data_IF_733023128793
#
_entry.id   IF_733023128793
#
_cell.length_a   1.000
_cell.length_b   1.000
_cell.length_c   1.000
_cell.angle_alpha   90.00
_cell.angle_beta   90.00
_cell.angle_gamma   90.00
#
_symmetry.space_group_name_H-M   'P 1'
#
loop_
_entity.id
_entity.type
_entity.pdbx_description
1 polymer ?
#
# COMPACT_ATOMS: atom_id res chain seq x y z
N UNK A 1 22.92 8.43 8.95
CA UNK A 1 22.14 9.04 8.60
C UNK A 1 20.99 9.73 9.77
N UNK A 2 20.83 9.43 10.78
CA UNK A 2 19.60 10.38 11.42
C UNK A 2 20.40 11.78 12.13
N UNK A 3 21.63 11.38 12.38
CA UNK A 3 22.53 12.17 12.84
C UNK A 3 23.28 13.30 11.69
N UNK A 4 23.24 12.71 10.53
CA UNK A 4 23.65 12.97 9.42
C UNK A 4 22.65 14.15 8.93
N UNK A 5 21.72 13.99 9.80
CA UNK A 5 20.60 14.86 8.40
C UNK A 5 19.84 14.06 7.19
N UNK A 6 20.40 12.52 6.83
CA UNK A 6 19.40 11.72 6.10
C UNK A 6 18.86 11.19 5.72
N UNK A 7 17.92 11.35 4.59
CA UNK A 7 16.70 10.34 4.59
C UNK A 7 17.46 8.45 4.26
N UNK A 8 16.34 7.93 4.37
CA UNK A 8 16.43 6.51 4.07
C UNK A 8 14.61 5.82 3.74
N UNK A 9 15.20 5.28 2.85
CA UNK A 9 14.45 4.05 2.47
C UNK A 9 14.68 2.64 2.97
N UNK A 10 14.14 2.06 3.52
CA UNK A 10 14.04 0.35 3.46
C UNK A 10 13.54 -0.27 2.89
N UNK A 11 14.09 -0.91 2.04
CA UNK A 11 13.41 -2.14 1.20
C UNK A 11 13.50 -3.76 2.01
N UNK A 12 12.63 -4.36 1.99
CA UNK A 12 12.29 -5.74 2.61
C UNK A 12 11.51 -6.32 1.16
N UNK A 13 11.15 -7.79 1.15
CA UNK A 13 10.29 -8.79 0.57
C UNK A 13 9.33 -8.89 1.33
N UNK A 14 8.96 -8.76 2.70
CA UNK A 14 7.35 -9.10 2.71
C UNK A 14 6.78 -7.94 3.81
N UNK A 15 5.93 -7.58 3.68
CA UNK A 15 5.02 -6.50 3.95
C UNK A 15 4.78 -6.78 5.68
N UNK A 16 4.75 -6.02 6.16
CA UNK A 16 4.78 -5.85 8.03
C UNK A 16 3.63 -6.06 8.48
N UNK A 17 2.43 -6.77 7.90
CA UNK A 17 1.07 -7.40 8.21
C UNK A 17 1.86 -8.93 7.34
N UNK A 18 2.65 -8.95 7.20
CA UNK A 18 2.69 -10.84 6.55
C UNK A 18 2.81 -11.88 7.91
N UNK A 19 1.69 -12.84 7.35
CA UNK A 19 2.01 -14.14 7.84
C UNK A 19 2.73 -14.75 8.51
N UNK A 20 4.08 -14.83 7.27
CA UNK A 20 5.29 -15.35 7.75
C UNK A 20 6.51 -15.04 8.75
N UNK A 21 6.08 -13.44 9.07
CA UNK A 21 7.08 -13.38 10.24
C UNK A 21 6.60 -13.16 11.07
N UNK A 22 7.29 -13.54 12.69
CA UNK A 22 6.42 -13.40 14.23
C UNK A 22 6.46 -11.94 14.25
N UNK A 23 4.93 -11.91 15.27
CA UNK A 23 4.74 -11.14 15.84
C UNK A 23 5.75 -10.14 16.66
N UNK A 24 6.33 -11.08 17.64
CA UNK A 24 7.41 -10.17 18.20
C UNK A 24 8.33 -9.63 17.25
N UNK A 25 9.27 -9.92 15.96
CA UNK A 25 9.86 -9.34 15.10
C UNK A 25 8.83 -7.99 14.30
N UNK A 26 7.90 -8.48 13.72
CA UNK A 26 7.21 -7.18 12.84
C UNK A 26 6.58 -6.33 13.93
N UNK A 27 5.78 -7.05 14.67
CA UNK A 27 5.20 -5.65 15.87
C UNK A 27 5.85 -5.34 16.63
N UNK A 28 6.78 -6.18 17.10
CA UNK A 28 7.13 -5.93 18.68
C UNK A 28 8.53 -5.28 18.52
N UNK A 29 9.40 -5.32 17.01
CA UNK A 29 10.43 -4.63 17.16
C UNK A 29 10.56 -3.51 15.29
N UNK A 30 10.08 -4.25 14.32
CA UNK A 30 10.16 -3.53 13.25
C UNK A 30 9.36 -2.29 13.29
N UNK A 31 8.18 -3.10 13.33
CA UNK A 31 7.19 -1.58 12.66
C UNK A 31 7.78 -0.16 13.96
N UNK A 32 7.48 -0.15 15.05
CA UNK A 32 8.05 0.84 16.28
C UNK A 32 8.88 1.41 15.91
N UNK A 33 10.58 0.54 15.43
CA UNK A 33 11.48 1.35 15.10
C UNK A 33 11.46 1.81 14.14
N UNK A 34 10.50 1.33 12.96
CA UNK A 34 10.62 2.42 11.72
C UNK A 34 9.87 3.73 12.01
N UNK A 35 8.62 3.62 13.07
CA UNK A 35 7.78 4.66 13.21
C UNK A 35 8.04 5.83 14.34
N UNK A 36 9.46 5.41 15.27
CA UNK A 36 10.32 6.25 16.23
C UNK A 36 11.08 6.99 15.25
N UNK A 37 11.78 5.86 13.93
CA UNK A 37 12.70 7.24 13.26
C UNK A 37 11.93 7.50 12.06
N UNK A 38 10.88 8.02 11.80
CA UNK A 38 9.74 8.58 10.93
C UNK A 38 10.43 9.73 9.91
N UNK A 39 10.96 11.03 11.39
CA UNK A 39 11.89 11.90 10.30
C UNK A 39 13.67 11.46 9.79
N UNK A 40 13.58 10.16 9.74
CA UNK A 40 14.76 9.67 8.87
C UNK A 40 14.20 8.62 8.16
N UNK A 41 13.35 7.61 8.43
CA UNK A 41 12.83 6.43 7.32
C UNK A 41 11.86 7.22 6.70
N UNK A 42 12.27 7.60 5.41
CA UNK A 42 10.63 7.90 4.87
C UNK A 42 9.74 7.31 3.97
N UNK A 43 10.41 6.06 3.50
CA UNK A 43 9.62 4.81 3.20
C UNK A 43 9.86 3.38 3.09
N UNK A 44 9.23 2.59 3.41
CA UNK A 44 9.53 1.31 3.62
C UNK A 44 8.78 0.89 1.82
N UNK A 45 9.65 0.01 0.85
CA UNK A 45 8.88 -1.07 0.03
C UNK A 45 9.71 -2.29 -0.12
N UNK A 46 8.12 -3.26 -0.31
CA UNK A 46 7.87 -4.48 -0.07
C UNK A 46 7.42 -5.23 -1.47
N UNK A 47 6.94 -6.23 -1.39
CA UNK A 47 6.57 -6.76 -2.33
C UNK A 47 5.30 -8.36 -1.50
N UNK A 48 5.91 -9.66 -1.99
CA UNK A 48 5.57 -10.90 -1.61
C UNK A 48 4.36 -11.16 -1.99
N UNK A 49 3.38 -9.64 -1.57
CA UNK A 49 1.93 -10.49 -2.05
C UNK A 49 1.27 -10.54 -3.38
N UNK A 50 2.27 -9.97 -4.14
CA UNK A 50 2.06 -10.27 -5.75
C UNK A 50 0.67 -8.82 -6.17
N UNK A 51 0.39 -7.80 -4.97
CA UNK A 51 -0.80 -7.27 -5.31
C UNK A 51 -0.30 -5.82 -5.00
N UNK A 52 -0.96 -4.89 -5.48
CA UNK A 52 -0.27 -3.66 -5.99
C UNK A 52 -0.87 -2.94 -4.12
N UNK A 53 -0.27 -2.82 -3.39
CA UNK A 53 -1.27 -2.49 -2.06
C UNK A 53 -0.20 -1.49 -1.13
N UNK A 54 -0.41 -0.70 -0.10
CA UNK A 54 0.10 0.46 0.98
C UNK A 54 -0.39 -0.08 2.34
N UNK A 55 0.47 0.31 3.24
CA UNK A 55 0.16 0.24 4.58
C UNK A 55 0.82 0.72 5.12
N UNK A 56 0.19 1.69 6.29
CA UNK A 56 0.37 2.69 7.03
C UNK A 56 0.96 2.29 8.48
N UNK A 57 2.22 2.03 8.58
CA UNK A 57 3.17 2.26 10.23
C UNK A 57 2.78 3.35 10.78
N UNK A 58 2.10 3.33 11.69
CA UNK A 58 1.33 4.16 13.22
C UNK A 58 2.77 4.38 14.10
N UNK A 59 2.78 5.92 14.78
CA UNK A 59 3.52 6.78 15.50
C UNK A 59 2.31 6.09 16.86
N UNK A 60 3.09 5.49 18.39
CA UNK A 60 2.55 5.51 19.25
C UNK A 60 1.73 4.50 19.60
N UNK A 61 1.80 3.38 18.56
CA UNK A 61 0.86 1.99 18.61
C UNK A 61 0.74 1.64 19.17
N UNK A 62 2.02 1.41 20.64
CA UNK A 62 1.93 0.54 21.95
C UNK A 62 1.13 1.34 23.00
N UNK A 63 1.43 2.62 23.00
CA UNK A 63 0.85 3.49 23.91
C UNK A 63 -0.25 4.38 24.14
N UNK A 64 -0.63 4.73 23.30
CA UNK A 64 -2.08 5.79 23.17
C UNK A 64 -3.04 5.17 22.42
N UNK A 65 -4.19 5.75 22.38
CA UNK A 65 -5.13 5.24 22.52
C UNK A 65 -5.66 6.14 21.28
N UNK A 66 -4.59 7.06 20.69
CA UNK A 66 -4.70 7.81 19.22
C UNK A 66 -3.60 7.67 18.76
N UNK A 67 -4.05 6.62 16.90
CA UNK A 67 -3.22 6.20 16.07
C UNK A 67 -2.78 7.84 15.29
N UNK A 68 -1.39 8.28 14.91
CA UNK A 68 -0.45 9.32 14.46
C UNK A 68 -0.28 8.31 13.17
N UNK A 69 -0.73 8.53 11.66
CA UNK A 69 0.06 8.20 10.47
C UNK A 69 1.52 8.11 10.67
N UNK A 70 2.62 7.07 10.56
CA UNK A 70 3.81 7.61 11.00
C UNK A 70 5.05 7.73 8.97
N UNK A 71 4.29 6.35 8.86
CA UNK A 71 5.30 5.75 7.79
C UNK A 71 4.24 5.25 6.74
N UNK A 72 4.67 4.94 5.52
CA UNK A 72 4.09 4.37 4.30
C UNK A 72 4.94 2.91 3.86
N UNK A 73 4.74 2.03 4.02
CA UNK A 73 5.10 0.77 3.40
C UNK A 73 4.15 0.32 2.09
N UNK A 74 5.20 0.93 0.74
CA UNK A 74 4.73 0.93 -0.68
C UNK A 74 5.05 -0.81 -0.67
N UNK A 75 3.83 -1.58 -1.08
CA UNK A 75 4.10 -3.18 -1.53
C UNK A 75 3.51 -3.04 -2.72
N UNK A 76 4.74 -3.12 -4.31
CA UNK A 76 4.49 -3.44 -5.11
C UNK A 76 3.90 -4.97 -5.84
N UNK A 77 2.95 -4.70 -6.63
CA UNK A 77 2.83 -6.04 -7.53
C UNK A 77 3.95 -6.89 -7.87
N UNK A 78 3.64 -7.79 -8.59
CA UNK A 78 4.68 -8.59 -9.04
C UNK A 78 4.54 -8.77 -10.77
N UNK A 79 6.07 -9.07 -11.24
CA UNK A 79 6.32 -9.15 -12.50
C UNK A 79 5.71 -10.88 -12.94
N UNK A 80 5.18 -11.55 -12.03
CA UNK A 80 5.01 -12.91 -12.44
C UNK A 80 3.78 -12.76 -12.28
N UNK A 81 2.51 -13.61 -13.32
CA UNK A 81 0.88 -13.95 -13.13
C UNK A 81 0.19 -14.90 -11.66
N UNK A 82 1.33 -15.36 -11.24
CA UNK A 82 1.18 -16.17 -10.33
C UNK A 82 0.34 -15.27 -8.91
N UNK A 83 -0.89 -16.01 -8.61
CA UNK A 83 -1.25 -15.80 -7.50
C UNK A 83 -2.81 -15.08 -8.62
N UNK A 84 -3.12 -15.45 -9.63
CA UNK A 84 -3.94 -14.51 -10.59
C UNK A 84 -3.97 -13.23 -10.34
N UNK A 85 -3.12 -12.64 -10.88
CA UNK A 85 -2.93 -11.49 -10.94
C UNK A 85 -1.95 -10.58 -12.69
N UNK A 86 -1.96 -10.18 -12.88
CA UNK A 86 -1.21 -9.82 -14.64
C UNK A 86 0.25 -9.38 -14.02
N UNK A 87 1.16 -9.38 -14.72
CA UNK A 87 2.24 -9.16 -15.07
C UNK A 87 2.54 -7.62 -14.47
N UNK A 88 3.28 -7.07 -13.45
CA UNK A 88 3.34 -5.76 -13.07
C UNK A 88 4.57 -5.13 -12.50
N UNK A 89 5.15 -3.88 -13.20
CA UNK A 89 6.23 -3.65 -12.24
C UNK A 89 5.73 -2.20 -12.35
N UNK A 90 6.63 -1.19 -10.94
CA UNK A 90 5.71 0.32 -10.17
C UNK A 90 6.94 1.13 -11.00
N UNK A 91 6.53 2.44 -11.06
CA UNK A 91 7.43 3.13 -11.68
C UNK A 91 7.11 4.65 -10.11
N UNK A 92 8.01 5.13 -9.06
CA UNK A 92 7.80 5.85 -8.07
C UNK A 92 8.56 7.07 -8.66
N UNK A 93 7.56 8.56 -8.55
CA UNK A 93 8.65 9.41 -8.60
C UNK A 93 8.51 10.08 -6.99
N UNK A 94 9.67 10.47 -7.30
CA UNK A 94 10.87 11.34 -6.32
C UNK A 94 11.16 12.57 -5.89
N UNK A 95 11.04 13.51 -4.66
CA UNK A 95 11.64 14.27 -4.08
C UNK A 95 13.19 14.26 -3.90
N UNK A 96 14.21 14.64 -4.68
CA UNK A 96 15.63 14.22 -4.38
C UNK A 96 16.12 14.35 -2.97
N UNK A 97 15.69 16.00 -2.76
CA UNK A 97 16.12 16.72 -1.14
C UNK A 97 15.19 15.79 -0.03
N UNK A 98 14.03 15.79 0.16
CA UNK A 98 12.92 15.08 0.94
C UNK A 98 12.88 13.33 0.76
N UNK A 99 13.81 12.79 -0.30
CA UNK A 99 13.44 11.80 -0.65
C UNK A 99 11.89 11.06 -0.37
N UNK A 100 10.82 11.57 -0.69
CA UNK A 100 9.37 11.57 -0.48
C UNK A 100 9.01 11.03 -1.97
N UNK A 101 8.51 10.03 -2.31
CA UNK A 101 7.45 9.51 -3.14
C UNK A 101 6.21 10.63 -3.07
N UNK A 102 6.43 10.85 -4.41
CA UNK A 102 5.57 12.52 -5.03
C UNK A 102 4.16 11.66 -5.76
N UNK A 103 4.83 10.79 -6.08
CA UNK A 103 3.44 9.65 -7.29
C UNK A 103 3.90 8.39 -7.33
N UNK A 104 3.64 7.35 -7.89
CA UNK A 104 4.12 6.52 -9.01
C UNK A 104 3.22 5.82 -9.46
N UNK A 105 3.00 5.05 -10.90
CA UNK A 105 2.50 4.88 -11.65
C UNK A 105 3.21 3.11 -11.85
N UNK A 106 1.92 2.17 -12.28
CA UNK A 106 2.00 0.61 -12.36
C UNK A 106 1.87 0.55 -13.67
N UNK A 107 2.98 -0.01 -14.31
CA UNK A 107 3.00 -0.58 -15.69
C UNK A 107 2.44 -2.47 -16.19
N UNK A 108 1.27 -2.66 -15.94
CA UNK A 108 1.12 -3.79 -15.95
C UNK A 108 0.51 -4.22 -17.99
N UNK A 109 0.50 -6.01 -17.58
CA UNK A 109 0.64 -6.27 -19.21
C UNK A 109 -1.07 -7.12 -18.67
N UNK A 110 -1.97 -6.67 -19.62
CA UNK A 110 -3.34 -7.40 -19.32
C UNK A 110 -3.43 -8.45 -19.98
N UNK A 111 -3.17 -9.78 -19.36
CA UNK A 111 -2.91 -10.64 -19.90
C UNK A 111 -4.01 -11.77 -20.99
N UNK A 112 -5.01 -11.77 -20.22
CA UNK A 112 -6.92 -11.02 -20.82
C UNK A 112 -7.09 -10.50 -21.94
N UNK A 113 -6.80 -9.08 -21.76
CA UNK A 113 -7.26 -8.29 -22.91
C UNK A 113 -6.29 -8.70 -24.38
N UNK A 114 -4.95 -8.85 -23.83
CA UNK A 114 -4.27 -8.84 -25.32
C UNK A 114 -4.71 -10.44 -25.55
N UNK A 115 -5.18 -11.12 -25.28
CA UNK A 115 -5.28 -12.94 -25.68
C UNK A 115 -3.80 -13.28 -25.73
N UNK A 116 -3.42 -13.47 -24.40
CA UNK A 116 -1.62 -13.88 -24.46
C UNK A 116 -1.70 -15.62 -23.80
N UNK A 117 -3.34 -15.65 -22.87
CA UNK A 117 -3.52 -16.48 -21.94
C UNK A 117 -3.80 -17.95 -22.92
N UNK A 118 -3.79 -17.27 -24.55
CA UNK A 118 -4.26 -18.65 -24.96
C UNK A 118 -2.70 -18.90 -26.15
N UNK A 119 -1.79 -17.78 -25.66
CA UNK A 119 -0.50 -17.72 -27.01
C UNK A 119 0.82 -18.30 -25.68
N UNK A 120 0.43 -19.87 -26.50
CA UNK A 120 2.06 -20.67 -26.00
C UNK A 120 3.51 -20.64 -27.38
N UNK A 121 3.50 -19.38 -27.08
CA UNK A 121 4.76 -18.83 -27.88
C UNK A 121 5.95 -18.83 -26.77
N UNK A 122 7.06 -18.46 -27.59
CA UNK A 122 8.17 -18.37 -26.34
C UNK A 122 8.36 -16.95 -26.26
N UNK A 123 7.64 -16.31 -26.98
CA UNK A 123 7.54 -14.48 -26.64
C UNK A 123 6.69 -13.96 -27.30
N UNK A 124 5.95 -13.93 -26.63
CA UNK A 124 4.66 -13.08 -26.82
C UNK A 124 4.51 -12.00 -27.18
N UNK A 125 4.08 -11.10 -27.62
CA UNK A 125 3.93 -9.47 -27.87
C UNK A 125 3.58 -8.53 -27.18
N UNK A 126 3.76 -8.53 -25.59
CA UNK A 126 3.23 -8.14 -24.85
C UNK A 126 3.11 -6.51 -24.47
N UNK A 127 1.97 -6.00 -24.44
CA UNK A 127 1.75 -4.25 -24.57
C UNK A 127 2.19 -3.97 -23.08
N UNK A 128 3.10 -3.06 -22.26
CA UNK A 128 2.96 -2.86 -20.49
C UNK A 128 2.48 -1.55 -21.18
N UNK A 129 0.71 -1.66 -19.84
CA UNK A 129 0.23 0.07 -20.16
C UNK A 129 0.27 0.72 -18.82
N UNK A 130 0.53 1.45 -18.80
CA UNK A 130 0.48 2.13 -17.21
C UNK A 130 -0.61 2.75 -17.01
N UNK A 131 -0.95 2.89 -15.96
CA UNK A 131 -1.72 3.14 -15.06
C UNK A 131 -2.17 4.48 -15.20
N UNK A 132 -3.08 5.33 -14.56
CA UNK A 132 -3.12 6.25 -13.94
C UNK A 132 -2.38 6.42 -12.90
N UNK A 133 -1.74 7.73 -12.40
CA UNK A 133 -0.51 8.46 -11.17
C UNK A 133 -1.13 8.25 -9.93
N UNK A 134 -0.81 7.51 -8.68
CA UNK A 134 -1.54 7.31 -8.13
C UNK A 134 -2.60 8.13 -7.58
N UNK A 135 -1.67 9.22 -7.48
CA UNK A 135 -2.50 10.52 -6.97
C UNK A 135 -4.25 11.04 -7.21
N UNK A 136 -4.26 10.84 -8.83
CA UNK A 136 -4.89 11.18 -10.01
C UNK A 136 -6.05 10.16 -9.62
N UNK A 137 -5.38 8.46 -9.63
CA UNK A 137 -6.17 7.50 -9.55
C UNK A 137 -6.92 7.52 -8.05
N UNK A 138 -6.62 8.08 -6.84
CA UNK A 138 -7.61 7.84 -5.81
C UNK A 138 -7.63 9.17 -5.25
N UNK A 139 -7.82 9.97 -6.19
CA UNK A 139 -8.52 11.76 -6.20
C UNK A 139 -7.78 11.70 -4.76
N UNK A 140 -6.20 12.01 -4.44
CA UNK A 140 -5.10 12.67 -3.28
C UNK A 140 -4.79 13.60 -4.09
N UNK A 141 -4.04 14.90 -3.10
CA UNK A 141 -3.55 16.10 -3.45
C UNK A 141 -1.85 15.58 -3.13
N UNK A 142 -1.36 14.51 -2.24
CA UNK A 142 -0.23 14.32 -2.00
C UNK A 142 -0.24 13.07 -1.27
N UNK A 143 0.87 12.01 -1.70
CA UNK A 143 1.01 10.81 -1.18
C UNK A 143 1.36 10.48 0.23
N UNK A 144 1.57 11.23 1.16
CA UNK A 144 1.85 11.77 2.69
C UNK A 144 0.58 10.64 3.36
N UNK A 145 1.58 10.24 4.77
CA UNK A 145 0.95 9.07 5.85
C UNK A 145 -0.85 9.17 5.57
N UNK A 146 -0.90 10.84 6.20
CA UNK A 146 -2.23 11.16 6.35
C UNK A 146 -2.95 10.96 4.85
N UNK A 147 -2.75 11.87 4.26
CA UNK A 147 -3.42 10.94 2.64
C UNK A 147 -3.82 9.93 2.36
N UNK A 148 -3.24 8.94 2.80
CA UNK A 148 -3.27 7.38 2.51
C UNK A 148 -4.76 7.28 3.64
N UNK A 149 -3.99 7.88 4.85
CA UNK A 149 -5.15 7.62 6.00
C UNK A 149 -6.62 8.30 5.56
N UNK A 150 -6.45 9.17 5.42
CA UNK A 150 -7.92 9.84 4.86
C UNK A 150 -8.40 9.36 3.69
N UNK A 151 -7.92 8.76 2.14
CA UNK A 151 -8.12 7.93 1.42
C UNK A 151 -8.71 6.59 1.58
N UNK A 152 -7.77 5.64 2.60
CA UNK A 152 -8.44 4.78 3.06
C UNK A 152 -9.71 4.69 3.80
N UNK A 153 -9.91 5.76 4.71
CA UNK A 153 -11.09 5.95 5.39
C UNK A 153 -12.63 6.51 4.32
N UNK A 154 -12.00 6.97 3.13
CA UNK A 154 -12.93 7.68 1.93
C UNK A 154 -13.70 6.17 1.78
N UNK A 155 -12.75 5.42 1.35
CA UNK A 155 -13.03 3.52 0.45
C UNK A 155 -14.12 3.30 1.50
N UNK A 156 -14.38 3.41 2.94
CA UNK A 156 -15.51 2.84 3.83
C UNK A 156 -16.57 3.28 3.04
N UNK A 157 -17.21 4.60 2.70
CA UNK A 157 -18.18 5.29 1.77
C UNK A 157 -18.26 5.54 0.33
N UNK A 158 -17.09 5.23 -0.52
CA UNK A 158 -17.11 6.14 -1.99
C UNK A 158 -16.63 4.46 -2.53
N UNK A 159 -17.39 4.44 -2.82
CA UNK A 159 -17.90 3.34 -4.03
C UNK A 159 -17.21 3.15 -5.11
N UNK A 160 -16.73 4.33 -5.64
CA UNK A 160 -16.32 4.40 -7.05
C UNK A 160 -14.48 4.30 -6.77
N UNK A 161 -14.43 5.08 -5.40
CA UNK A 161 -13.18 5.28 -5.13
C UNK A 161 -12.50 3.41 -5.09
N UNK A 162 -13.33 2.73 -3.89
CA UNK A 162 -13.37 1.55 -3.49
C UNK A 162 -12.97 0.42 -4.93
N UNK A 163 -13.56 1.13 -6.48
CA UNK A 163 -13.45 0.00 -7.45
C UNK A 163 -12.39 0.31 -7.79
N UNK A 164 -12.00 2.16 -7.86
CA UNK A 164 -10.41 2.06 -8.63
C UNK A 164 -9.50 1.07 -7.90
N UNK A 165 -9.36 1.58 -6.36
CA UNK A 165 -8.57 0.71 -5.81
C UNK A 165 -8.83 -0.98 -5.70
N UNK A 166 -9.64 -1.35 -6.01
CA UNK A 166 -9.62 -2.84 -6.13
C UNK A 166 -9.00 -3.62 -7.83
N UNK A 167 -9.16 -2.60 -8.22
CA UNK A 167 -9.11 -3.25 -9.56
C UNK A 167 -7.30 -2.77 -9.96
N UNK A 168 -6.91 -1.37 -9.18
CA UNK A 168 -5.39 -1.70 -9.08
C UNK A 168 -4.70 -2.54 -7.96
N UNK A 169 -5.33 -2.99 -7.13
CA UNK A 169 -4.73 -4.11 -5.99
C UNK A 169 -4.75 -5.27 -6.80
N UNK A 170 -5.66 -5.95 -7.67
CA UNK A 170 -5.96 -6.63 -8.78
C UNK A 170 -5.14 -6.65 -10.41
N UNK A 171 -4.33 -6.12 -9.94
CA UNK A 171 -3.25 -5.09 -11.37
C UNK A 171 -4.72 -5.64 -12.48
N UNK A 172 -5.52 -5.28 -12.81
CA UNK A 172 -6.76 -4.80 -13.50
C UNK A 172 -7.04 -6.06 -14.00
N UNK A 173 -7.31 -7.54 -13.58
CA UNK A 173 -7.44 -9.06 -13.92
C UNK A 173 -8.51 -8.86 -13.28
N UNK A 174 -9.62 -7.94 -12.22
CA UNK A 174 -10.84 -8.02 -11.32
C UNK A 174 -11.58 -7.04 -12.55
N UNK A 175 -12.78 -7.43 -13.14
CA UNK A 175 -14.08 -6.20 -12.98
C UNK A 175 -14.56 -6.45 -11.72
N UNK A 176 -13.94 -5.00 -10.76
CA UNK A 176 -14.33 -4.81 -9.31
C UNK A 176 -16.46 -4.34 -9.71
N UNK A 177 -16.62 -4.99 -10.07
CA UNK A 177 -18.35 -4.61 -10.37
C UNK A 177 -19.20 -5.14 -9.18
N UNK A 178 -18.61 -6.41 -8.24
CA UNK A 178 -19.79 -6.73 -6.92
C UNK A 178 -18.35 -6.96 -6.21
N UNK A 179 -18.93 -5.98 -4.68
CA UNK A 179 -17.62 -6.58 -3.55
C UNK A 179 -18.77 -6.57 -2.12
N UNK A 180 -18.83 -6.81 -1.34
CA UNK A 180 -19.74 -6.93 -0.23
C UNK A 180 -18.88 -5.61 0.96
N UNK A 181 -19.98 -5.60 1.97
CA UNK A 181 -18.96 -4.55 3.03
C UNK A 181 -17.56 -5.29 3.74
N UNK A 182 -18.06 -6.67 3.42
CA UNK A 182 -16.84 -7.77 4.15
C UNK A 182 -15.13 -7.14 3.48
N UNK A 183 -15.25 -7.34 1.92
CA UNK A 183 -14.00 -7.17 1.39
C UNK A 183 -14.12 -5.67 1.09
N UNK A 184 -14.87 -4.62 1.61
CA UNK A 184 -14.35 -3.11 1.54
C UNK A 184 -13.59 -2.77 2.99
N UNK A 185 -14.14 -3.66 4.23
CA UNK A 185 -13.42 -3.38 5.30
C UNK A 185 -12.49 -4.29 5.63
N UNK A 186 -12.37 -5.09 4.58
CA UNK A 186 -10.60 -5.86 4.47
C UNK A 186 -9.90 -5.15 3.94
N UNK A 187 -9.70 -4.43 2.60
CA UNK A 187 -9.06 -3.70 1.85
C UNK A 187 -8.69 -2.68 2.79
N UNK A 188 -9.56 -1.89 3.83
CA UNK A 188 -9.71 -0.74 4.24
C UNK A 188 -8.29 -1.16 5.74
N UNK A 189 -8.61 -2.34 6.28
CA UNK A 189 -7.69 -2.82 7.36
C UNK A 189 -6.43 -3.02 6.87
N UNK A 190 -6.38 -3.74 5.46
CA UNK A 190 -4.89 -3.91 5.02
C UNK A 190 -4.26 -2.48 4.97
N UNK A 191 -4.78 -1.87 4.56
CA UNK A 191 -4.06 -0.69 4.77
C UNK A 191 -3.80 0.56 6.02
N UNK A 192 -4.76 0.44 6.52
CA UNK A 192 -4.49 1.30 8.08
C UNK A 192 -4.55 0.33 8.76
N UNK A 193 -4.17 -0.57 8.78
CA UNK A 193 -3.50 -1.95 9.78
C UNK A 193 -2.49 -2.55 9.39
N UNK A 194 -1.53 -1.63 9.36
CA UNK A 194 -0.37 -2.10 8.63
C UNK A 194 0.46 -3.10 9.76
N UNK A 195 0.06 -3.83 10.73
CA UNK A 195 0.36 -4.67 11.79
C UNK A 195 -0.48 -5.82 12.18
N UNK A 196 -0.62 -6.95 12.08
CA UNK A 196 -1.44 -8.12 11.96
C UNK A 196 -2.24 -7.77 13.01
N UNK A 197 -1.54 -6.95 14.46
CA UNK A 197 -2.75 -6.91 16.15
C UNK A 197 -3.41 -5.48 15.46
N UNK A 198 -2.98 -4.80 14.30
CA UNK A 198 -3.88 -3.43 14.29
C UNK A 198 -4.76 -3.56 13.15
N UNK A 199 -4.49 -4.60 12.01
CA UNK A 199 -5.28 -5.19 11.22
C UNK A 199 -6.43 -5.73 12.07
N UNK A 200 -6.56 -6.70 12.61
CA UNK A 200 -7.17 -7.32 13.88
C UNK A 200 -8.21 -6.31 14.44
N UNK A 201 -7.20 -5.25 15.00
CA UNK A 201 -8.64 -3.94 16.01
C UNK A 201 -8.86 -3.40 14.62
N UNK A 202 -8.63 -2.78 13.60
CA UNK A 202 -9.69 -2.21 12.51
C UNK A 202 -10.57 -3.23 12.23
N UNK A 203 -10.36 -4.74 11.85
CA UNK A 203 -11.03 -5.52 11.43
C UNK A 203 -12.19 -5.53 13.15
N UNK A 204 -12.22 -5.46 14.32
CA UNK A 204 -12.87 -5.75 14.71
C UNK A 204 -13.77 -4.68 15.28
N UNK A 205 -13.35 -3.28 15.06
CA UNK A 205 -14.19 -2.28 14.95
C UNK A 205 -12.88 -1.41 16.49
N UNK A 206 -11.89 -1.53 16.78
CA UNK A 206 -11.54 -1.25 18.27
C UNK A 206 -10.21 0.28 17.82
N UNK A 207 -10.64 0.33 16.64
CA UNK A 207 -9.73 0.86 15.88
C UNK A 207 -9.54 2.44 15.67
N UNK A 208 -8.96 3.69 16.66
CA UNK A 208 -9.30 4.74 16.68
C UNK A 208 -8.24 5.52 15.97
N UNK A 209 -8.62 6.21 14.81
CA UNK A 209 -7.76 6.68 14.07
C UNK A 209 -7.98 7.99 13.56
N UNK A 210 -8.96 8.84 14.78
CA UNK A 210 -8.88 10.10 15.08
C UNK A 210 -7.89 11.12 14.56
N UNK A 211 -7.99 11.52 13.18
CA UNK A 211 -6.67 12.73 12.77
C UNK A 211 -7.03 13.86 14.33
N UNK A 212 -5.80 13.88 14.77
CA UNK A 212 -5.91 15.15 15.32
C UNK A 212 -5.94 16.31 14.71
N UNK A 213 -6.95 17.11 15.12
CA UNK A 213 -7.60 18.53 14.49
C UNK A 213 -6.34 19.38 14.11
N UNK A 214 -5.88 19.85 12.92
CA UNK A 214 -4.50 21.04 13.34
C UNK A 214 -3.34 20.97 13.03
N UNK A 215 -2.71 19.78 13.09
CA UNK A 215 -0.99 19.49 12.53
C UNK A 215 -0.90 19.68 11.01
N UNK A 216 -1.50 20.86 10.29
CA UNK A 216 -0.56 21.45 8.63
C UNK A 216 0.88 21.06 8.88
#
# INVERSE_FOLDING_TARGET
>A
AAADGEGVWIMTHHPTNDGDYSDEFMEGFFAPLVAKYRSTVRHVFSGHTHKSMTQLLWANATNSSVLEPAVINYIAAAPTPYGGVNPTFRMYEVELDTMEVVDYVDYTVDLRAQGLLQQMTEQPAAEWRASKPARQAFNMTALQPRDWHVMAERMRHDDALFRTWEVSYHTNNTEASNFSPKERLVRVCDIIGGTKRLNKACMEGRFNTSLPAGSA
#
